data_IF_819450602169
#
_entry.id   IF_819450602169
#
_cell.length_a   1.000
_cell.length_b   1.000
_cell.length_c   1.000
_cell.angle_alpha   90.00
_cell.angle_beta   90.00
_cell.angle_gamma   90.00
#
_symmetry.space_group_name_H-M   'P 1'
#
loop_
_entity.id
_entity.type
_entity.pdbx_description
1 polymer ?
#
# COMPACT_ATOMS: atom_id res chain seq x y z
N UNK A 1 -16.02 -2.93 8.21
CA UNK A 1 -16.32 -4.07 8.84
C UNK A 1 -17.78 -3.72 10.25
N UNK A 2 -17.13 -3.03 10.81
CA UNK A 2 -18.12 -2.94 12.39
C UNK A 2 -19.67 -2.92 12.23
N UNK A 3 -19.69 -1.78 11.06
CA UNK A 3 -21.19 -1.94 10.89
C UNK A 3 -22.15 -2.94 10.40
N UNK A 4 -21.30 -3.43 9.30
CA UNK A 4 -21.82 -4.53 8.57
C UNK A 4 -22.33 -6.08 9.66
N UNK A 5 -20.74 -5.83 10.66
CA UNK A 5 -21.36 -6.36 12.15
C UNK A 5 -22.43 -6.34 13.03
N UNK A 6 -22.21 -4.79 12.92
CA UNK A 6 -23.55 -4.51 13.93
C UNK A 6 -24.98 -4.90 13.58
N UNK A 7 -25.16 -4.45 11.89
CA UNK A 7 -26.56 -4.48 11.21
C UNK A 7 -26.97 -6.30 11.44
N UNK A 8 -26.16 -6.80 11.07
CA UNK A 8 -26.56 -8.61 11.48
C UNK A 8 -26.42 -9.04 12.48
N UNK A 9 -25.83 -8.44 13.21
CA UNK A 9 -26.30 -9.13 15.14
C UNK A 9 -27.51 -8.60 15.24
N UNK A 10 -27.79 -7.21 14.80
CA UNK A 10 -29.55 -6.32 15.35
C UNK A 10 -30.39 -7.22 14.55
N UNK A 11 -30.32 -7.49 13.44
CA UNK A 11 -31.26 -8.50 12.86
C UNK A 11 -31.19 -10.04 13.43
N UNK A 12 -30.22 -10.77 13.58
CA UNK A 12 -29.99 -12.25 14.02
C UNK A 12 -30.86 -11.92 15.55
N UNK A 13 -30.98 -11.11 16.23
CA UNK A 13 -31.01 -11.37 17.96
C UNK A 13 -32.60 -10.76 18.09
N UNK A 14 -32.48 -10.13 17.28
CA UNK A 14 -34.05 -8.67 17.42
C UNK A 14 -35.10 -8.60 17.01
N UNK A 15 -34.60 -8.75 15.28
CA UNK A 15 -35.82 -8.59 14.03
C UNK A 15 -36.39 -10.04 13.69
N UNK A 16 -35.18 -10.97 13.56
CA UNK A 16 -35.44 -12.08 12.84
C UNK A 16 -34.42 -13.16 13.47
N UNK A 17 -35.04 -14.87 13.65
CA UNK A 17 -34.54 -15.35 13.69
C UNK A 17 -32.98 -16.26 12.95
N UNK A 18 -32.30 -17.08 13.83
CA UNK A 18 -31.13 -17.17 12.75
C UNK A 18 -31.10 -18.18 11.69
N UNK A 19 -32.90 -18.85 11.47
CA UNK A 19 -32.64 -19.53 10.17
C UNK A 19 -32.71 -18.35 9.21
N UNK A 20 -33.40 -17.28 9.12
CA UNK A 20 -33.86 -16.34 8.07
C UNK A 20 -32.49 -15.46 7.73
N UNK A 21 -31.41 -15.36 8.93
CA UNK A 21 -30.21 -14.49 8.42
C UNK A 21 -29.13 -15.34 8.07
N UNK A 22 -29.36 -16.84 7.96
CA UNK A 22 -28.64 -18.08 7.59
C UNK A 22 -27.94 -17.86 6.13
N UNK A 23 -28.95 -17.79 5.26
CA UNK A 23 -28.89 -17.51 3.91
C UNK A 23 -28.62 -16.56 3.55
N UNK A 24 -28.75 -15.06 4.43
CA UNK A 24 -28.55 -13.87 3.82
C UNK A 24 -26.54 -13.29 4.06
N UNK A 25 -26.60 -14.30 5.37
CA UNK A 25 -24.99 -13.85 5.22
C UNK A 25 -24.70 -14.79 4.50
N UNK A 26 -24.78 -15.88 3.98
CA UNK A 26 -24.12 -16.93 2.65
C UNK A 26 -23.39 -16.05 1.82
N UNK A 27 -25.06 -15.23 1.08
CA UNK A 27 -25.06 -14.51 -0.17
C UNK A 27 -23.98 -13.26 0.08
N UNK A 28 -24.01 -12.39 1.17
CA UNK A 28 -23.02 -11.47 1.61
C UNK A 28 -21.70 -11.79 1.40
N UNK A 29 -21.62 -13.19 2.15
CA UNK A 29 -20.07 -13.67 1.89
C UNK A 29 -19.21 -13.69 1.02
N UNK A 30 -19.91 -14.37 0.13
CA UNK A 30 -20.12 -14.90 -1.65
C UNK A 30 -19.77 -13.26 -2.15
N UNK A 31 -20.90 -12.54 -2.27
CA UNK A 31 -20.84 -11.24 -3.20
C UNK A 31 -19.63 -10.86 -2.54
N UNK A 32 -18.92 -10.37 -1.55
CA UNK A 32 -17.49 -10.28 -0.74
C UNK A 32 -16.45 -11.07 -1.86
N UNK A 33 -16.06 -12.19 -1.68
CA UNK A 33 -15.25 -12.94 -2.39
C UNK A 33 -15.73 -12.65 -4.23
N UNK A 34 -16.62 -12.87 -4.40
CA UNK A 34 -16.63 -12.78 -6.30
C UNK A 34 -16.20 -10.50 -6.16
N UNK A 35 -16.48 -10.10 -5.22
CA UNK A 35 -15.50 -8.62 -5.59
C UNK A 35 -13.97 -8.73 -5.07
N UNK A 36 -14.14 -9.23 -4.40
CA UNK A 36 -12.14 -9.56 -3.96
C UNK A 36 -11.76 -9.95 -5.38
N UNK A 37 -12.14 -10.64 -5.78
CA UNK A 37 -11.85 -11.64 -7.49
C UNK A 37 -12.10 -11.02 -8.06
N UNK A 38 -12.98 -10.15 -8.48
CA UNK A 38 -12.97 -8.95 -9.34
C UNK A 38 -12.19 -8.15 -9.31
N UNK A 39 -12.29 -7.55 -8.32
CA UNK A 39 -10.93 -6.48 -8.35
C UNK A 39 -10.07 -7.59 -8.77
N UNK A 40 -9.09 -8.19 -8.15
CA UNK A 40 -7.78 -9.08 -8.82
C UNK A 40 -7.81 -9.12 -10.24
N UNK A 41 -8.91 -8.90 -11.24
CA UNK A 41 -9.20 -9.29 -12.65
C UNK A 41 -8.49 -8.18 -13.21
N UNK A 42 -9.13 -7.47 -12.48
CA UNK A 42 -9.33 -5.89 -13.02
C UNK A 42 -7.80 -5.02 -12.59
N UNK A 43 -7.31 -5.20 -11.38
CA UNK A 43 -6.03 -4.94 -10.86
C UNK A 43 -4.51 -5.24 -11.33
N UNK A 44 -4.71 -6.80 -11.50
CA UNK A 44 -4.25 -7.74 -11.50
C UNK A 44 -2.71 -8.13 -10.79
N UNK A 45 -4.14 -7.41 -9.54
CA UNK A 45 -2.50 -7.62 -8.51
C UNK A 45 -3.75 -8.37 -7.71
N UNK A 46 -3.09 -9.35 -6.30
CA UNK A 46 -3.72 -10.13 -5.57
C UNK A 46 -4.46 -8.81 -4.50
N UNK A 47 -5.15 -8.82 -4.17
CA UNK A 47 -6.18 -7.72 -2.87
C UNK A 47 -5.00 -8.28 -1.63
N UNK A 48 -3.84 -7.63 -1.72
CA UNK A 48 -3.14 -7.50 -0.32
C UNK A 48 -3.37 -6.22 0.01
N UNK A 49 -3.56 -6.20 1.90
CA UNK A 49 -3.70 -4.39 2.36
C UNK A 49 -2.56 -3.39 2.21
N UNK A 50 -1.43 -3.91 2.54
CA UNK A 50 -0.47 -2.89 2.25
C UNK A 50 -0.43 -2.19 0.34
N UNK A 51 -0.70 -3.23 -0.24
CA UNK A 51 -0.67 -3.00 -1.72
C UNK A 51 -1.56 -1.96 -2.33
N UNK A 52 -2.88 -2.17 -1.68
CA UNK A 52 -4.01 -1.61 -1.85
C UNK A 52 -3.72 -0.05 -0.93
N UNK A 53 -3.04 -0.05 -0.18
CA UNK A 53 -3.01 1.22 0.76
C UNK A 53 -2.16 2.20 0.12
N UNK A 54 -0.74 1.58 -0.37
CA UNK A 54 0.21 2.11 -1.28
C UNK A 54 -0.12 2.84 -2.32
N UNK A 55 -1.80 2.05 -2.91
CA UNK A 55 -1.94 2.19 -4.53
C UNK A 55 -2.93 3.67 -3.93
N UNK A 56 -3.53 3.43 -3.30
CA UNK A 56 -4.62 4.49 -2.69
C UNK A 56 -4.01 5.92 -2.23
N UNK A 57 -2.45 5.87 -1.38
CA UNK A 57 -2.17 7.33 -0.93
C UNK A 57 -1.23 7.79 -2.31
N UNK A 58 -0.79 6.98 -3.72
CA UNK A 58 -0.07 7.50 -4.72
C UNK A 58 -1.25 8.22 -5.65
N UNK A 59 -2.14 7.23 -5.13
CA UNK A 59 -3.87 7.80 -6.05
C UNK A 59 -3.58 9.64 -5.31
N UNK A 60 -3.89 9.53 -4.44
CA UNK A 60 -3.97 10.83 -3.54
C UNK A 60 -3.21 11.45 -3.82
N UNK A 61 -1.73 11.35 -3.60
CA UNK A 61 -0.76 12.03 -3.90
C UNK A 61 -0.34 12.89 -5.02
N UNK A 62 -0.38 11.77 -6.25
CA UNK A 62 -1.11 12.52 -7.58
C UNK A 62 -1.68 13.43 -7.60
N UNK A 63 -2.91 12.93 -7.00
CA UNK A 63 -4.33 14.61 -7.65
C UNK A 63 -3.88 15.70 -6.71
N UNK A 64 -3.15 15.59 -5.52
CA UNK A 64 -2.50 16.78 -5.17
C UNK A 64 -1.77 17.31 -5.19
N UNK A 65 -1.12 16.86 -6.05
CA UNK A 65 0.61 17.47 -6.29
C UNK A 65 -0.17 17.99 -7.55
N UNK A 66 -0.64 17.45 -8.60
CA UNK A 66 -1.52 18.15 -9.75
C UNK A 66 -2.35 19.49 -9.48
N UNK A 67 -2.99 19.57 -8.34
CA UNK A 67 -3.76 20.28 -7.92
C UNK A 67 -2.69 21.68 -7.31
N UNK A 68 -1.71 21.69 -6.96
CA UNK A 68 -0.75 22.27 -6.10
C UNK A 68 0.45 22.92 -7.65
N UNK A 69 -0.09 21.84 -8.90
CA UNK A 69 1.27 22.39 -9.74
C UNK A 69 2.39 21.70 -9.61
N UNK A 70 2.43 20.64 -8.73
CA UNK A 70 4.06 20.08 -8.69
C UNK A 70 4.25 19.40 -9.57
N UNK A 71 5.21 19.38 -10.44
CA UNK A 71 5.83 18.75 -11.39
C UNK A 71 6.34 17.42 -10.69
N UNK A 72 6.04 16.48 -10.48
CA UNK A 72 6.23 15.11 -9.97
C UNK A 72 7.39 14.36 -10.30
N UNK A 73 7.72 14.72 -11.90
CA UNK A 73 8.43 14.05 -12.88
C UNK A 73 9.95 14.42 -12.61
N UNK A 74 9.69 16.19 -13.16
CA UNK A 74 11.03 16.87 -12.84
C UNK A 74 11.60 16.63 -10.97
N UNK A 75 10.63 16.31 -10.05
CA UNK A 75 11.09 15.82 -9.01
C UNK A 75 11.58 14.72 -8.92
N UNK A 76 11.37 13.84 -9.41
CA UNK A 76 11.33 12.36 -9.23
C UNK A 76 12.86 12.02 -9.91
N UNK A 77 13.49 12.88 -11.30
CA UNK A 77 14.46 13.30 -12.08
C UNK A 77 15.65 13.51 -11.02
N UNK A 78 15.28 14.49 -10.19
CA UNK A 78 16.49 15.48 -9.64
C UNK A 78 16.99 14.24 -8.55
N UNK A 79 15.57 13.55 -7.92
CA UNK A 79 15.65 12.98 -6.23
C UNK A 79 17.13 11.70 -7.12
N UNK A 80 16.54 11.17 -8.17
CA UNK A 80 17.70 10.20 -8.94
C UNK A 80 19.06 10.37 -9.16
N UNK A 81 19.17 11.63 -10.00
CA UNK A 81 20.49 12.58 -9.88
C UNK A 81 21.14 12.78 -8.44
N UNK A 82 20.42 13.24 -7.26
CA UNK A 82 21.27 12.94 -5.92
C UNK A 82 21.68 11.73 -5.84
N UNK A 83 20.63 10.67 -5.64
CA UNK A 83 21.10 9.44 -5.44
C UNK A 83 22.14 8.75 -6.22
N UNK A 84 22.19 8.99 -7.61
CA UNK A 84 23.63 8.56 -8.20
C UNK A 84 24.81 9.11 -7.66
N UNK A 85 24.72 10.56 -7.55
CA UNK A 85 25.72 11.70 -7.33
C UNK A 85 26.27 10.70 -5.93
N UNK A 86 25.64 10.55 -4.59
CA UNK A 86 25.59 10.15 -3.42
C UNK A 86 26.40 8.86 -3.89
N UNK A 87 26.33 8.01 -4.77
CA UNK A 87 26.35 6.24 -4.67
C UNK A 87 27.86 6.89 -5.34
N UNK A 88 28.01 7.35 -6.34
CA UNK A 88 29.33 8.06 -6.82
C UNK A 88 30.21 8.46 -6.04
N UNK A 89 29.53 9.52 -4.98
CA UNK A 89 30.90 9.56 -3.84
C UNK A 89 30.86 9.06 -2.73
N UNK A 90 30.10 7.92 -2.12
CA UNK A 90 30.07 6.77 -1.25
C UNK A 90 31.11 6.08 -2.22
N UNK A 91 31.50 5.40 -3.84
CA UNK A 91 32.38 4.92 -4.36
C UNK A 91 33.96 5.13 -4.45
N UNK A 92 33.86 6.78 -4.65
CA UNK A 92 35.33 7.33 -4.54
C UNK A 92 35.32 7.43 -2.80
N UNK A 93 34.64 7.35 -2.08
CA UNK A 93 35.28 7.36 -0.44
C UNK A 93 35.19 5.83 0.41
N UNK A 94 35.52 4.90 -0.99
CA UNK A 94 35.34 3.82 -0.54
C UNK A 94 37.37 3.50 0.15
N UNK A 95 37.18 3.40 1.57
CA UNK A 95 38.83 3.63 2.06
C UNK A 95 39.79 2.23 1.50
N UNK A 96 38.99 1.47 0.87
CA UNK A 96 40.20 0.27 0.03
C UNK A 96 40.62 0.34 -1.09
N UNK A 97 40.20 2.29 -1.77
CA UNK A 97 40.50 2.71 -3.18
C UNK A 97 41.40 3.18 -3.31
N UNK A 98 41.12 4.25 -2.00
CA UNK A 98 42.01 5.52 -1.32
C UNK A 98 43.50 5.17 -0.67
N UNK A 99 43.82 3.93 0.06
CA UNK A 99 45.23 3.28 0.44
C UNK A 99 44.32 3.85 2.29
N UNK A 100 43.84 4.37 2.30
CA UNK A 100 43.72 4.95 4.14
C UNK A 100 43.71 4.19 4.76
N UNK A 101 44.40 4.52 5.74
CA UNK A 101 44.91 3.46 7.21
C UNK A 101 42.94 3.39 7.88
N UNK A 102 43.05 1.52 8.10
CA UNK A 102 41.85 0.86 7.81
C UNK A 102 41.51 1.55 9.72
N UNK A 103 39.97 2.23 9.44
CA UNK A 103 39.49 2.71 11.21
C UNK A 103 39.01 1.05 11.48
N UNK A 104 40.33 0.79 12.20
CA UNK A 104 40.12 -0.32 13.49
C UNK A 104 38.79 0.09 14.18
N UNK A 105 37.31 -1.04 14.04
CA UNK A 105 36.95 -0.76 14.49
C UNK A 105 36.84 -0.67 16.11
N UNK A 106 36.68 0.32 16.91
CA UNK A 106 36.31 0.30 18.29
C UNK A 106 35.38 -0.53 19.00
N UNK A 107 36.13 -1.76 19.40
CA UNK A 107 34.95 -2.66 20.42
C UNK A 107 34.40 -2.48 21.37
#
# INVERSE_FOLDING_TARGET
MGAQFGVLARLTWWEYSWDIMEPVTYFITYGTTIAMYAYFVLTRQEYVLPDVFDRQTLFGFHKQAQKMGLDVKRYNQLKDSVAQIEEDLRRLKDPLQLHLPIKEIRR
#
